data_IF_532148426574
#
_entry.id   IF_532148426574
#
_cell.length_a   1.000
_cell.length_b   1.000
_cell.length_c   1.000
_cell.angle_alpha   90.00
_cell.angle_beta   90.00
_cell.angle_gamma   90.00
#
_symmetry.space_group_name_H-M   'P 1'
#
loop_
_entity.id
_entity.type
_entity.pdbx_description
1 polymer ?
#
# COMPACT_ATOMS: atom_id res chain seq x y z
N UNK A 1 16.26 -4.92 13.15
CA UNK A 1 15.38 -5.28 12.20
C UNK A 1 15.14 -3.54 11.27
N UNK A 2 14.80 -4.17 9.81
CA UNK A 2 14.21 -3.23 9.07
C UNK A 2 13.27 -3.26 8.62
N UNK A 3 12.43 -2.04 8.96
CA UNK A 3 10.84 -1.50 8.90
C UNK A 3 10.53 -1.46 7.92
N UNK A 4 9.79 -1.57 7.02
CA UNK A 4 9.27 -1.17 6.06
C UNK A 4 8.13 -0.83 5.37
N UNK A 5 7.71 0.25 5.22
CA UNK A 5 6.12 0.83 4.73
C UNK A 5 5.16 0.96 3.75
N UNK A 6 4.26 0.54 3.21
CA UNK A 6 3.92 0.68 1.79
C UNK A 6 2.63 1.11 2.46
N UNK A 7 1.48 1.93 1.05
CA UNK A 7 0.33 2.13 1.20
C UNK A 7 -0.51 2.16 0.30
N UNK A 8 -1.80 1.92 0.16
CA UNK A 8 -2.64 1.88 -1.04
C UNK A 8 -4.11 1.75 -0.18
N UNK A 9 -4.62 1.70 -0.79
CA UNK A 9 -6.52 1.57 -0.91
C UNK A 9 -7.23 0.11 -0.78
N UNK A 10 -6.27 -0.62 -1.75
CA UNK A 10 -6.18 -2.14 -1.46
C UNK A 10 -7.45 -2.55 -1.91
N UNK A 11 -8.06 -1.99 -2.88
CA UNK A 11 -9.76 -2.48 -3.38
C UNK A 11 -9.24 -3.43 -3.86
N UNK A 12 -10.55 -4.22 -4.17
CA UNK A 12 -10.89 -5.42 -4.75
C UNK A 12 -9.53 -6.08 -4.94
N UNK A 13 -8.64 -6.57 -3.51
CA UNK A 13 -7.68 -7.03 -3.68
C UNK A 13 -7.36 -8.62 -4.58
N UNK A 14 -6.47 -8.51 -5.15
CA UNK A 14 -6.21 -9.33 -6.38
C UNK A 14 -4.86 -9.68 -6.63
N UNK A 15 -4.19 -10.46 -7.14
CA UNK A 15 -3.16 -10.90 -7.20
C UNK A 15 -2.12 -10.09 -7.26
N UNK A 16 -2.30 -8.99 -8.19
CA UNK A 16 -1.25 -7.99 -8.55
C UNK A 16 -1.37 -7.27 -6.87
N UNK A 17 -1.55 -7.18 -6.17
CA UNK A 17 -1.45 -6.29 -4.62
C UNK A 17 -0.66 -7.39 -4.03
N UNK A 18 -0.90 -8.63 -3.84
CA UNK A 18 -0.54 -9.53 -3.66
C UNK A 18 1.46 -9.69 -3.84
N UNK A 19 1.27 -9.94 -4.84
CA UNK A 19 2.69 -9.62 -5.71
C UNK A 19 3.50 -8.43 -5.20
N UNK A 20 2.94 -7.35 -5.23
CA UNK A 20 3.52 -6.05 -4.86
C UNK A 20 3.61 -6.14 -2.81
N UNK A 21 2.81 -6.83 -2.37
CA UNK A 21 2.96 -6.57 -0.87
C UNK A 21 4.42 -8.18 -0.44
N UNK A 22 4.60 -8.93 -1.74
CA UNK A 22 5.36 -10.43 -1.70
C UNK A 22 6.79 -9.33 -1.64
N UNK A 23 6.77 -8.53 -2.71
CA UNK A 23 8.22 -7.79 -3.23
C UNK A 23 8.57 -7.07 -1.96
N UNK A 24 7.96 -6.68 -1.56
CA UNK A 24 7.83 -5.19 -0.75
C UNK A 24 8.70 -5.99 0.98
N UNK A 25 7.57 -7.09 1.03
CA UNK A 25 8.79 -7.84 1.94
C UNK A 25 9.51 -8.07 2.00
N UNK A 26 10.31 -8.48 0.88
CA UNK A 26 11.74 -8.91 0.32
C UNK A 26 12.46 -7.77 1.03
N UNK A 27 12.11 -6.45 1.56
CA UNK A 27 13.10 -4.97 1.13
C UNK A 27 13.23 -5.08 3.00
N UNK A 28 12.84 -5.88 3.95
CA UNK A 28 12.13 -5.21 5.18
C UNK A 28 12.19 -6.71 5.85
N UNK A 29 12.01 -6.62 6.91
CA UNK A 29 11.96 -7.62 8.01
C UNK A 29 10.64 -7.43 8.46
N UNK A 30 9.92 -6.65 8.44
CA UNK A 30 8.30 -6.23 9.26
C UNK A 30 7.98 -5.12 8.18
N UNK A 31 6.72 -5.46 7.81
CA UNK A 31 6.04 -4.58 6.55
C UNK A 31 4.97 -3.95 7.29
N UNK A 32 4.68 -2.93 7.63
CA UNK A 32 4.01 -1.85 7.76
C UNK A 32 2.69 -1.41 7.01
N UNK A 33 1.65 -1.85 6.61
CA UNK A 33 0.57 -1.77 5.27
C UNK A 33 -0.06 -0.24 5.94
N UNK A 34 -0.29 0.69 4.88
CA UNK A 34 -1.23 1.95 5.22
C UNK A 34 -1.96 1.05 4.56
N UNK A 35 -3.52 1.59 5.35
CA UNK A 35 -4.59 1.06 4.50
C UNK A 35 -5.56 2.49 4.16
N UNK A 36 -5.73 3.12 3.42
CA UNK A 36 -6.22 4.16 3.02
C UNK A 36 -7.31 3.78 2.84
N UNK A 37 -8.24 4.61 3.64
CA UNK A 37 -9.80 4.33 3.76
C UNK A 37 -10.75 4.62 2.77
N UNK A 38 -10.81 6.60 2.45
CA UNK A 38 -11.00 7.03 1.64
C UNK A 38 -10.45 7.78 0.60
N UNK A 39 -10.05 7.51 -0.71
CA UNK A 39 -9.05 8.32 -1.22
C UNK A 39 -9.81 10.00 -1.28
N UNK A 40 -10.90 9.95 -1.90
CA UNK A 40 -11.82 10.91 -2.56
C UNK A 40 -11.64 12.17 -1.33
N UNK A 41 -11.29 11.35 0.22
CA UNK A 41 -11.22 12.90 1.01
C UNK A 41 -10.30 14.11 0.65
N UNK A 42 -8.99 13.64 0.41
CA UNK A 42 -7.77 14.73 -0.27
C UNK A 42 -7.78 14.95 -1.74
N UNK A 43 -8.54 13.73 -2.26
CA UNK A 43 -8.58 13.87 -3.98
C UNK A 43 -10.07 13.91 -4.51
N UNK A 44 -11.22 14.32 -4.30
CA UNK A 44 -12.21 14.05 -5.08
C UNK A 44 -12.39 13.54 -6.48
N UNK A 45 -11.60 13.71 -6.97
CA UNK A 45 -11.31 12.95 -8.60
C UNK A 45 -11.22 11.81 -8.67
N UNK A 46 -10.58 11.09 -7.35
CA UNK A 46 -10.63 10.16 -6.83
C UNK A 46 -11.69 8.89 -7.15
N UNK A 47 -11.32 7.57 -7.21
CA UNK A 47 -12.99 6.96 -7.01
C UNK A 47 -13.11 6.24 -5.80
N UNK A 48 -14.12 6.54 -4.95
CA UNK A 48 -14.65 5.56 -3.99
C UNK A 48 -14.15 4.03 -3.89
N UNK A 49 -13.32 3.64 -2.99
CA UNK A 49 -13.11 2.02 -2.93
C UNK A 49 -14.35 1.46 -2.99
N UNK A 50 -15.03 0.30 -3.56
CA UNK A 50 -16.40 -0.48 -4.13
C UNK A 50 -16.32 -1.06 -2.69
N UNK A 51 -14.91 -1.33 -2.11
CA UNK A 51 -15.30 -2.28 -1.12
C UNK A 51 -15.17 -1.54 0.22
N UNK A 52 -15.30 -1.97 1.38
CA UNK A 52 -15.11 -1.12 2.66
C UNK A 52 -14.46 -1.50 3.21
N UNK A 53 -13.64 -0.48 4.35
CA UNK A 53 -12.69 -0.60 4.95
C UNK A 53 -12.42 -1.89 5.80
N UNK A 54 -13.84 -2.94 6.40
CA UNK A 54 -13.61 -3.75 6.94
C UNK A 54 -13.29 -5.09 6.22
N UNK A 55 -13.83 -5.16 4.93
CA UNK A 55 -13.51 -5.91 3.32
C UNK A 55 -11.85 -5.89 3.31
N UNK A 56 -11.82 -4.52 3.37
CA UNK A 56 -10.30 -4.50 2.15
C UNK A 56 -8.94 -4.84 3.44
N UNK A 57 -9.65 -4.40 5.22
CA UNK A 57 -8.58 -4.96 6.12
C UNK A 57 -8.41 -6.15 5.96
N UNK A 58 -9.90 -7.47 6.02
CA UNK A 58 -9.56 -8.25 6.38
C UNK A 58 -9.17 -8.86 5.29
N UNK A 59 -8.98 -8.22 3.62
CA UNK A 59 -8.35 -9.27 2.70
C UNK A 59 -6.95 -8.94 3.46
N UNK A 60 -6.34 -7.70 3.80
CA UNK A 60 -5.03 -7.60 3.83
C UNK A 60 -4.60 -8.41 5.41
N UNK A 61 -5.37 -8.42 6.43
CA UNK A 61 -5.30 -9.38 7.50
C UNK A 61 -4.48 -10.53 6.83
N UNK A 62 -4.97 -11.33 6.49
CA UNK A 62 -4.87 -12.40 5.28
C UNK A 62 -3.99 -13.00 5.16
N UNK A 63 -3.46 -11.71 4.28
CA UNK A 63 -2.02 -11.59 2.97
C UNK A 63 -0.53 -12.13 4.44
N UNK A 64 -0.45 -13.16 3.57
CA UNK A 64 0.99 -13.32 5.04
C UNK A 64 1.85 -12.49 4.91
N UNK A 65 2.11 -11.64 4.04
CA UNK A 65 3.30 -10.86 3.81
C UNK A 65 3.18 -9.11 4.71
N UNK A 66 2.23 -9.59 4.94
CA UNK A 66 2.04 -8.07 5.58
C UNK A 66 2.02 -8.62 7.68
N UNK A 67 2.74 -7.56 8.24
CA UNK A 67 2.89 -7.45 9.19
C UNK A 67 1.87 -6.81 10.17
N UNK A 68 1.51 -5.85 10.02
CA UNK A 68 0.77 -4.73 10.83
C UNK A 68 -0.19 -3.61 9.42
N UNK A 69 -1.17 -3.77 9.65
CA UNK A 69 -1.96 -2.90 9.00
C UNK A 69 -2.47 -1.26 9.83
N UNK A 70 -2.09 -0.27 9.33
CA UNK A 70 -2.81 1.05 9.90
C UNK A 70 -3.57 1.82 8.87
N UNK A 71 -4.71 2.15 9.14
CA UNK A 71 -5.66 2.57 8.25
C UNK A 71 -5.52 4.33 8.59
N UNK A 72 -5.66 4.52 7.68
CA UNK A 72 -5.42 6.48 7.45
C UNK A 72 -6.71 6.64 6.39
N UNK A 73 -6.73 8.16 6.86
CA UNK A 73 -7.65 8.47 6.18
C UNK A 73 -6.60 9.94 4.73
N UNK A 74 -6.08 10.45 5.35
CA UNK A 74 -5.56 11.69 4.46
C UNK A 74 -4.18 11.74 4.53
N UNK A 75 -3.46 12.38 3.51
CA UNK A 75 -1.75 12.31 3.54
C UNK A 75 -1.30 12.81 5.00
N UNK A 76 -2.50 13.86 5.50
CA UNK A 76 -1.63 14.09 6.62
C UNK A 76 -1.21 12.87 7.47
N UNK A 77 -2.40 12.26 8.00
CA UNK A 77 -2.11 10.89 8.39
C UNK A 77 -1.51 10.36 8.35
N UNK A 78 -0.58 9.88 6.85
CA UNK A 78 -0.10 9.64 6.31
C UNK A 78 1.55 9.92 6.50
N UNK A 79 1.52 11.47 6.57
CA UNK A 79 2.93 11.97 7.36
C UNK A 79 3.28 11.87 8.68
N UNK A 80 1.84 11.43 9.21
CA UNK A 80 1.92 11.36 10.99
C UNK A 80 2.37 9.87 11.27
N UNK A 81 2.05 9.42 10.32
CA UNK A 81 2.81 7.45 10.61
C UNK A 81 3.86 7.31 9.94
N UNK A 82 4.04 8.05 9.11
CA UNK A 82 5.90 8.24 8.88
C UNK A 82 6.74 8.67 9.63
N UNK A 83 6.67 9.49 10.51
CA UNK A 83 7.20 9.87 10.97
C UNK A 83 7.00 9.80 12.72
N UNK A 84 6.12 8.70 13.11
CA UNK A 84 6.01 8.41 14.34
C UNK A 84 6.62 7.08 14.59
N UNK A 85 6.73 5.83 13.36
CA UNK A 85 6.64 4.87 13.55
C UNK A 85 8.11 4.56 13.20
N UNK A 86 9.33 3.71 13.47
CA UNK A 86 10.53 3.82 13.21
C UNK A 86 10.58 3.33 12.30
N UNK A 87 10.42 3.43 11.01
CA UNK A 87 10.37 3.34 9.34
C UNK A 87 12.24 3.91 8.55
N UNK A 88 12.42 2.01 8.59
CA UNK A 88 13.20 2.43 7.60
C UNK A 88 13.73 2.67 5.92
N UNK A 89 12.13 2.15 5.41
CA UNK A 89 12.38 2.21 3.99
C UNK A 89 10.75 2.21 3.65
N UNK A 90 10.75 3.40 2.67
CA UNK A 90 9.48 3.42 2.26
C UNK A 90 9.17 2.90 0.77
N UNK A 91 8.19 1.96 0.43
CA UNK A 91 8.50 0.99 -0.81
C UNK A 91 6.56 1.59 -1.39
N UNK A 92 6.86 2.11 -2.49
CA UNK A 92 6.02 2.77 -3.17
C UNK A 92 5.57 1.99 -4.74
N UNK A 93 4.37 1.14 -4.55
CA UNK A 93 4.31 0.69 -5.84
C UNK A 93 4.00 1.39 -7.12
N UNK A 94 4.44 1.30 -8.25
CA UNK A 94 4.04 2.08 -9.73
C UNK A 94 3.00 1.37 -9.98
N UNK A 95 2.29 0.33 -9.90
CA UNK A 95 1.14 -0.28 -10.46
C UNK A 95 -0.34 0.94 -10.96
N UNK A 96 0.16 1.72 -10.34
CA UNK A 96 -0.93 2.80 -10.44
C UNK A 96 -0.32 3.62 -11.83
N UNK A 97 0.47 3.56 -12.32
CA UNK A 97 1.03 4.18 -13.52
C UNK A 97 0.67 3.21 -14.70
N UNK A 98 0.18 2.26 -14.87
CA UNK A 98 0.10 1.35 -15.73
C UNK A 98 -0.88 1.52 -16.39
N UNK A 99 -1.99 2.32 -16.07
CA UNK A 99 -2.45 2.70 -17.49
C UNK A 99 -2.03 3.79 -18.06
N UNK A 100 -0.57 4.25 -18.22
CA UNK A 100 -0.23 4.71 -19.40
C UNK A 100 0.87 4.59 -20.22
N UNK A 101 1.05 3.51 -19.76
CA UNK A 101 2.26 2.00 -20.26
C UNK A 101 1.73 1.32 -20.81
N UNK A 102 2.60 0.18 -21.73
CA UNK A 102 2.40 -0.97 -21.70
C UNK A 102 2.95 -1.61 -20.23
N UNK A 103 1.85 -2.88 -19.83
CA UNK A 103 2.24 -3.00 -18.40
C UNK A 103 3.25 -3.94 -19.08
N UNK A 104 3.31 -4.78 -19.39
CA UNK A 104 4.61 -6.11 -19.39
C UNK A 104 5.72 -5.78 -18.54
N UNK A 105 6.07 -4.58 -18.85
CA UNK A 105 7.29 -4.14 -17.72
C UNK A 105 7.10 -4.14 -16.31
N UNK A 106 5.83 -3.61 -16.22
CA UNK A 106 5.63 -3.08 -14.99
C UNK A 106 5.49 -4.17 -13.58
N UNK A 107 5.28 -5.15 -14.52
CA UNK A 107 4.83 -6.39 -13.34
C UNK A 107 6.08 -6.21 -12.25
N UNK A 108 7.45 -6.19 -12.69
CA UNK A 108 8.47 -6.24 -11.66
C UNK A 108 9.32 -5.11 -10.57
N UNK A 109 8.66 -4.12 -11.63
CA UNK A 109 9.45 -2.83 -11.21
C UNK A 109 9.14 -1.51 -10.15
N UNK A 110 8.36 -2.07 -9.27
CA UNK A 110 7.35 -1.34 -8.83
C UNK A 110 7.52 -0.65 -7.76
N UNK A 111 9.00 -0.40 -6.97
CA UNK A 111 9.67 -0.21 -6.00
C UNK A 111 9.96 0.42 -5.79
N UNK A 112 10.35 1.63 -5.34
CA UNK A 112 11.38 2.57 -4.93
C UNK A 112 11.61 2.90 -3.27
N UNK A 113 12.04 3.69 -3.20
CA UNK A 113 12.81 3.74 -1.25
C UNK A 113 12.49 5.30 -1.33
N UNK A 114 12.07 5.62 -0.02
CA UNK A 114 12.10 7.26 0.16
C UNK A 114 13.45 7.14 1.70
#
# INVERSE_FOLDING_TARGET
MRVGFTCSAFDLFHAGHVMMLKEAKKQCDFLIVGLQTDPTIDRPEKNKPIQTVFERYTQLEACKYVDQIIPYATEKELLDILTSYPIDVRIIGEEYRSEEHTSELQSHSFISYA
#
